data_IF_975836205786
#
_entry.id   IF_975836205786
#
_cell.length_a   1.000
_cell.length_b   1.000
_cell.length_c   1.000
_cell.angle_alpha   90.00
_cell.angle_beta   90.00
_cell.angle_gamma   90.00
#
_symmetry.space_group_name_H-M   'P 1'
#
loop_
_entity.id
_entity.type
_entity.pdbx_description
1 polymer ?
#
# COMPACT_ATOMS: atom_id res chain seq x y z
N UNK A 1 5.47 -15.02 5.26
CA UNK A 1 4.67 -13.76 5.92
C UNK A 1 5.73 -13.53 6.85
N UNK A 2 5.25 -12.26 7.73
CA UNK A 2 6.00 -11.80 8.62
C UNK A 2 4.85 -11.06 9.31
N UNK A 3 5.22 -11.44 11.03
CA UNK A 3 4.18 -10.96 11.80
C UNK A 3 4.49 -9.90 12.45
N UNK A 4 3.55 -8.78 12.36
CA UNK A 4 3.85 -7.70 12.67
C UNK A 4 3.11 -7.12 14.46
N UNK A 5 3.94 -6.26 14.63
CA UNK A 5 3.73 -5.69 16.34
C UNK A 5 4.22 -5.00 16.90
N UNK A 6 3.62 -4.34 18.08
CA UNK A 6 3.86 -3.15 18.75
C UNK A 6 3.88 -3.16 19.60
N UNK A 7 4.96 -2.49 20.73
CA UNK A 7 5.14 -2.40 22.28
C UNK A 7 4.05 -1.70 22.89
N UNK A 8 3.50 -2.52 23.68
CA UNK A 8 2.78 -1.27 24.71
C UNK A 8 3.09 -0.38 25.55
N UNK A 9 4.75 -0.31 25.86
CA UNK A 9 5.24 0.60 26.69
C UNK A 9 6.08 2.14 25.66
N UNK A 10 6.03 1.75 24.30
CA UNK A 10 7.08 2.70 23.38
C UNK A 10 6.05 2.79 22.07
N UNK A 11 5.23 1.89 22.09
CA UNK A 11 4.05 1.99 20.46
C UNK A 11 5.93 1.30 19.91
N UNK A 12 6.96 1.16 19.66
CA UNK A 12 8.10 0.67 18.48
C UNK A 12 7.24 -0.41 17.84
N UNK A 13 7.55 -0.57 16.59
CA UNK A 13 6.82 -1.33 15.69
C UNK A 13 8.00 -2.54 15.52
N UNK A 14 7.70 -3.81 15.54
CA UNK A 14 8.33 -4.58 15.26
C UNK A 14 8.34 -5.86 14.44
N UNK A 15 8.90 -6.48 13.46
CA UNK A 15 8.13 -7.48 12.21
C UNK A 15 8.87 -9.14 12.98
N UNK A 16 8.35 -9.86 13.70
CA UNK A 16 8.70 -10.91 13.68
C UNK A 16 8.15 -12.17 12.89
N UNK A 17 8.90 -13.49 12.62
CA UNK A 17 8.93 -14.67 11.92
C UNK A 17 7.33 -15.45 12.01
N UNK A 18 6.67 -15.22 13.97
CA UNK A 18 5.62 -15.74 14.11
C UNK A 18 4.43 -15.44 14.55
N UNK A 19 3.66 -15.80 15.19
CA UNK A 19 2.78 -14.61 15.79
C UNK A 19 3.44 -15.13 17.58
N UNK A 20 2.97 -14.43 18.43
CA UNK A 20 3.18 -13.87 19.57
C UNK A 20 3.28 -14.84 20.22
N UNK A 21 2.02 -16.09 20.28
CA UNK A 21 1.31 -16.84 21.62
C UNK A 21 2.70 -18.43 20.88
N UNK A 22 3.02 -18.11 19.37
CA UNK A 22 4.06 -19.63 18.86
C UNK A 22 5.31 -19.25 19.78
N UNK A 23 5.73 -18.85 20.48
CA UNK A 23 6.73 -18.37 21.13
C UNK A 23 7.02 -18.71 22.29
N UNK A 24 7.80 -20.31 23.04
CA UNK A 24 7.76 -20.09 24.17
C UNK A 24 8.41 -19.56 24.91
N UNK A 25 9.53 -18.45 24.06
CA UNK A 25 10.22 -17.36 25.38
C UNK A 25 9.51 -15.84 24.53
N UNK A 26 9.06 -15.31 25.56
CA UNK A 26 8.54 -14.38 25.19
C UNK A 26 9.23 -13.08 24.18
N UNK A 27 9.06 -13.06 23.06
CA UNK A 27 9.97 -11.92 22.31
C UNK A 27 9.96 -10.31 23.07
N UNK A 28 11.34 -9.93 23.50
CA UNK A 28 11.46 -8.29 23.78
C UNK A 28 11.03 -7.26 22.44
N UNK A 29 10.37 -6.06 23.21
CA UNK A 29 10.93 -4.80 22.51
C UNK A 29 12.33 -4.86 22.28
N UNK A 30 12.81 -4.42 21.08
CA UNK A 30 14.74 -3.93 20.69
C UNK A 30 14.43 -2.44 21.17
N UNK A 31 13.84 -1.47 21.59
CA UNK A 31 13.65 -0.20 21.84
C UNK A 31 13.78 0.07 23.47
N UNK A 32 12.69 -0.57 24.16
CA UNK A 32 12.48 -0.30 25.81
C UNK A 32 13.03 -1.51 26.43
N UNK A 33 12.88 -3.05 25.71
CA UNK A 33 13.22 -4.54 26.34
C UNK A 33 12.03 -4.87 27.00
N UNK A 34 10.80 -4.19 26.93
CA UNK A 34 9.64 -4.30 27.27
C UNK A 34 8.69 -5.84 26.41
N UNK A 35 8.69 -6.73 27.26
CA UNK A 35 7.99 -8.38 26.60
C UNK A 35 6.30 -8.21 26.42
N UNK A 36 5.85 -6.71 26.89
CA UNK A 36 4.55 -6.53 26.64
C UNK A 36 4.36 -5.88 25.12
N UNK A 37 4.11 -6.92 24.11
CA UNK A 37 4.54 -6.70 22.60
C UNK A 37 2.58 -7.07 22.56
N UNK A 38 2.10 -5.87 21.55
CA UNK A 38 0.58 -6.83 21.14
C UNK A 38 0.50 -6.70 19.74
N UNK A 39 -0.37 -7.65 18.95
CA UNK A 39 -0.39 -7.46 17.62
C UNK A 39 -0.85 -5.91 16.51
N UNK A 40 0.26 -5.63 15.52
CA UNK A 40 -0.41 -4.59 15.16
C UNK A 40 -1.19 -4.87 13.84
N UNK A 41 -2.84 -4.95 14.46
CA UNK A 41 -3.78 -5.37 13.93
C UNK A 41 -4.05 -4.60 11.61
N UNK A 42 -3.61 -3.27 12.23
CA UNK A 42 -3.53 -2.69 10.58
C UNK A 42 -2.52 -3.09 10.09
N UNK A 43 -1.43 -3.45 10.03
CA UNK A 43 -0.04 -4.32 9.56
C UNK A 43 -0.58 -5.51 9.15
N UNK A 44 -1.12 -5.88 10.15
CA UNK A 44 -1.53 -7.36 9.98
C UNK A 44 -2.66 -7.80 8.70
N UNK A 45 -3.62 -6.89 8.86
CA UNK A 45 -4.77 -7.13 7.95
C UNK A 45 -4.67 -6.14 6.92
N UNK A 46 -3.90 -5.00 6.43
CA UNK A 46 -3.68 -4.39 5.34
C UNK A 46 -3.36 -5.26 4.21
N UNK A 47 -3.93 -5.62 2.86
CA UNK A 47 -3.57 -5.85 1.52
C UNK A 47 -2.46 -4.75 0.89
N UNK A 48 -1.37 -5.25 0.91
CA UNK A 48 -0.56 -3.91 0.27
C UNK A 48 -0.56 -4.52 -1.00
N UNK A 49 -1.07 -5.55 -1.54
CA UNK A 49 -1.02 -5.88 -3.22
C UNK A 49 -2.38 -5.30 -4.06
N UNK A 50 -3.46 -5.03 -3.09
CA UNK A 50 -4.83 -4.52 -3.23
C UNK A 50 -4.47 -2.82 -3.88
N UNK A 51 -3.58 -2.14 -3.32
CA UNK A 51 -3.27 -1.07 -3.87
C UNK A 51 -2.19 -0.80 -4.88
N UNK A 52 -1.29 -1.80 -5.08
CA UNK A 52 -0.40 -1.80 -6.33
C UNK A 52 -0.92 -2.22 -7.45
N UNK A 53 -0.61 -1.32 -8.67
CA UNK A 53 -1.31 -1.87 -10.02
C UNK A 53 -0.15 -2.54 -10.45
N UNK A 54 -0.83 -3.96 -11.25
CA UNK A 54 0.04 -5.05 -11.85
C UNK A 54 -0.35 -4.16 -13.44
N UNK A 55 -0.61 -3.48 -13.54
CA UNK A 55 -0.80 -2.72 -15.10
C UNK A 55 1.10 -2.88 -15.90
N UNK A 56 1.21 -4.27 -15.86
CA UNK A 56 2.63 -4.61 -16.19
C UNK A 56 2.48 -4.07 -17.73
N UNK A 57 2.66 -2.64 -18.39
CA UNK A 57 2.71 -2.51 -19.51
C UNK A 57 1.76 -2.22 -20.48
N UNK A 58 0.53 -3.08 -20.32
CA UNK A 58 -0.44 -3.43 -20.84
C UNK A 58 -1.16 -2.01 -21.57
N UNK A 59 -0.95 -1.42 -22.76
CA UNK A 59 -1.59 -0.32 -23.33
C UNK A 59 -0.23 0.50 -23.27
N UNK A 60 0.27 1.87 -24.04
CA UNK A 60 0.94 3.35 -23.96
C UNK A 60 0.74 3.59 -22.27
N UNK A 61 0.52 3.16 -21.54
CA UNK A 61 0.45 3.11 -19.98
C UNK A 61 1.49 3.24 -19.15
N UNK A 62 1.68 4.49 -18.49
CA UNK A 62 3.36 4.82 -18.11
C UNK A 62 3.87 3.32 -17.67
N UNK A 63 5.26 3.55 -17.42
CA UNK A 63 5.65 1.69 -17.16
C UNK A 63 6.62 2.27 -15.49
N UNK A 64 6.43 3.39 -15.14
CA UNK A 64 6.34 3.46 -13.83
C UNK A 64 5.40 3.23 -12.50
N UNK A 65 5.73 2.87 -11.40
CA UNK A 65 5.59 2.32 -10.27
C UNK A 65 3.96 3.18 -9.96
N UNK A 66 2.95 2.50 -10.05
CA UNK A 66 1.77 3.61 -9.68
C UNK A 66 0.57 2.54 -8.77
N UNK A 67 -0.33 3.26 -8.30
CA UNK A 67 -1.51 2.58 -7.71
C UNK A 67 -2.33 2.56 -8.20
N UNK A 68 -3.20 1.62 -7.86
CA UNK A 68 -4.33 0.76 -8.86
C UNK A 68 -5.39 1.70 -8.60
N UNK A 69 -6.33 2.19 -9.38
CA UNK A 69 -7.04 2.96 -9.40
C UNK A 69 -6.49 4.86 -9.46
N UNK A 70 -5.00 4.83 -9.59
CA UNK A 70 -4.92 6.36 -9.58
C UNK A 70 -4.85 6.63 -11.54
N UNK A 71 -5.25 8.00 -11.74
CA UNK A 71 -5.08 8.62 -12.98
C UNK A 71 -3.97 8.18 -14.38
N UNK A 72 -3.05 7.17 -13.64
CA UNK A 72 -2.24 6.82 -14.63
C UNK A 72 -2.18 5.34 -14.56
N UNK A 73 -3.64 4.81 -13.84
CA UNK A 73 -4.06 3.25 -14.12
C UNK A 73 -4.88 3.18 -15.15
N UNK A 74 -4.19 1.90 -15.90
CA UNK A 74 -5.26 1.72 -16.81
C UNK A 74 -6.68 0.69 -16.21
N UNK A 75 -6.36 0.22 -15.18
CA UNK A 75 -7.47 -0.51 -14.41
C UNK A 75 -8.39 0.44 -13.68
N UNK A 76 -9.93 -0.11 -14.39
CA UNK A 76 -10.94 0.77 -13.83
C UNK A 76 -11.71 0.65 -12.62
N UNK A 77 -12.07 0.95 -11.61
CA UNK A 77 -12.40 0.52 -10.74
C UNK A 77 -13.79 -0.59 -10.43
N UNK A 78 -14.47 -0.53 -11.81
CA UNK A 78 -15.42 -1.39 -12.27
C UNK A 78 -14.68 -3.42 -12.07
N UNK A 79 -13.32 -3.19 -12.47
CA UNK A 79 -12.62 -4.68 -12.90
C UNK A 79 -11.87 -4.23 -13.96
N UNK A 80 -12.57 -3.85 -15.46
CA UNK A 80 -12.21 -3.74 -16.68
C UNK A 80 -10.85 -2.79 -16.74
N UNK A 81 -10.20 -3.48 -18.02
CA UNK A 81 -9.36 -2.38 -18.55
C UNK A 81 -9.95 -1.23 -19.22
N UNK A 82 -9.37 0.30 -19.03
CA UNK A 82 -9.60 1.36 -19.84
C UNK A 82 -9.17 1.08 -21.34
N UNK A 83 -9.96 1.89 -22.08
CA UNK A 83 -9.62 1.77 -23.44
C UNK A 83 -8.45 3.10 -23.72
N UNK A 84 -7.44 3.17 -24.89
CA UNK A 84 -6.43 4.30 -25.04
C UNK A 84 -7.33 5.41 -25.11
N UNK A 85 -8.45 5.48 -25.60
CA UNK A 85 -9.33 6.82 -25.63
C UNK A 85 -9.98 7.26 -24.19
N UNK A 86 -10.33 6.18 -23.58
CA UNK A 86 -10.73 6.58 -22.15
C UNK A 86 -9.46 6.96 -21.23
N UNK A 87 -8.51 6.68 -21.48
CA UNK A 87 -7.50 6.87 -20.57
C UNK A 87 -6.43 8.32 -21.06
N UNK A 88 -6.75 8.43 -22.36
CA UNK A 88 -6.45 9.91 -22.98
C UNK A 88 -7.21 10.78 -22.42
N UNK A 89 -8.43 10.95 -22.50
CA UNK A 89 -9.77 11.42 -22.24
C UNK A 89 -9.45 12.02 -20.74
N UNK A 90 -8.83 11.28 -19.75
CA UNK A 90 -8.53 11.70 -18.37
C UNK A 90 -7.14 12.37 -18.04
N UNK A 91 -6.43 12.35 -18.71
CA UNK A 91 -4.93 12.72 -19.07
C UNK A 91 -5.02 14.25 -19.33
N UNK A 92 -6.12 14.48 -20.41
CA UNK A 92 -6.25 15.77 -20.84
C UNK A 92 -7.36 16.68 -19.33
N UNK A 93 -7.55 16.28 -19.22
CA UNK A 93 -8.79 16.89 -18.02
C UNK A 93 -7.81 17.43 -16.84
N UNK A 94 -7.04 16.52 -16.42
CA UNK A 94 -5.67 16.74 -15.41
C UNK A 94 -4.60 17.77 -15.86
N UNK A 95 -4.72 18.15 -17.27
CA UNK A 95 -3.48 18.90 -17.81
C UNK A 95 -4.54 20.09 -17.48
N UNK A 96 -6.02 20.15 -18.18
CA UNK A 96 -6.80 21.55 -17.94
C UNK A 96 -6.46 22.06 -16.74
N UNK A 97 -6.83 21.19 -15.31
CA UNK A 97 -6.34 21.73 -14.11
C UNK A 97 -5.63 22.17 -13.68
N UNK A 98 -4.55 21.94 -14.23
CA UNK A 98 -3.22 22.25 -13.82
C UNK A 98 -2.72 23.64 -14.67
N UNK A 99 -3.67 23.79 -15.71
CA UNK A 99 -2.97 25.37 -16.17
C UNK A 99 -4.36 26.62 -15.48
N UNK A 100 -5.31 26.07 -14.93
CA UNK A 100 -6.18 27.19 -14.26
C UNK A 100 -5.38 27.25 -13.02
N UNK A 101 -4.86 26.58 -12.18
CA UNK A 101 -3.94 27.38 -11.07
C UNK A 101 -2.89 28.28 -10.98
N UNK A 102 -2.62 28.47 -12.29
CA UNK A 102 -1.17 28.92 -12.47
C UNK A 102 -1.52 30.56 -13.03
N UNK A 103 -3.10 30.87 -13.22
CA UNK A 103 -3.75 31.84 -13.65
C UNK A 103 -4.21 32.51 -12.67
#
# INVERSE_FOLDING_TARGET
MRFHCRCRKCDARRALPRHLDEYHRKPHCRVCGSTDLRPDKWMNERNTKAMTCTCDGHGPGYHHPHRRGSVWCYYQPSGEWKTDEQFAAEQALLREDQQEEVA
#
